data_IF_012355038157
#
_entry.id   IF_012355038157
#
_cell.length_a   1.000
_cell.length_b   1.000
_cell.length_c   1.000
_cell.angle_alpha   90.00
_cell.angle_beta   90.00
_cell.angle_gamma   90.00
#
_symmetry.space_group_name_H-M   'P 1'
#
loop_
_entity.id
_entity.type
_entity.pdbx_description
1 polymer ?
#
# COMPACT_ATOMS: atom_id res chain seq x y z
N UNK A 1 -28.59 -30.50 4.46
CA UNK A 1 -28.35 -31.79 3.64
C UNK A 1 -28.20 -32.92 4.42
N UNK A 2 -29.58 -33.57 3.20
CA UNK A 2 -30.31 -35.30 3.29
C UNK A 2 -29.25 -36.23 3.03
N UNK A 3 -27.84 -36.10 2.90
CA UNK A 3 -27.70 -36.78 1.87
C UNK A 3 -27.32 -37.54 0.38
N UNK A 4 -26.60 -37.92 -0.18
CA UNK A 4 -26.85 -38.63 -1.72
C UNK A 4 -26.16 -38.07 -2.55
N UNK A 5 -26.09 -38.76 -3.69
CA UNK A 5 -25.29 -39.10 -4.75
C UNK A 5 -25.25 -37.06 -5.79
N UNK A 6 -24.09 -35.97 -5.52
CA UNK A 6 -24.33 -35.00 -6.17
C UNK A 6 -23.05 -34.90 -7.42
N UNK A 7 -23.67 -34.23 -8.31
CA UNK A 7 -23.33 -33.83 -9.63
C UNK A 7 -23.04 -32.88 -9.88
N UNK A 8 -21.81 -32.79 -10.80
CA UNK A 8 -21.98 -31.36 -11.40
C UNK A 8 -22.84 -30.22 -11.62
N UNK A 9 -23.76 -31.35 -12.18
CA UNK A 9 -24.95 -30.42 -12.83
C UNK A 9 -26.14 -29.88 -11.88
N UNK A 10 -26.15 -31.02 -10.79
CA UNK A 10 -26.45 -30.46 -9.16
C UNK A 10 -26.45 -28.81 -9.05
N UNK A 11 -24.79 -29.10 -8.87
CA UNK A 11 -24.34 -27.22 -8.48
C UNK A 11 -24.64 -26.57 -9.95
N UNK A 12 -24.46 -26.41 -10.77
CA UNK A 12 -24.92 -25.87 -11.88
C UNK A 12 -26.21 -25.10 -11.85
N UNK A 13 -27.41 -26.25 -12.02
CA UNK A 13 -28.76 -25.57 -11.50
C UNK A 13 -28.92 -25.08 -10.52
N UNK A 14 -28.27 -25.14 -9.61
CA UNK A 14 -28.76 -24.43 -8.06
C UNK A 14 -28.26 -22.97 -8.67
N UNK A 15 -26.75 -22.93 -8.62
CA UNK A 15 -26.19 -21.36 -9.43
C UNK A 15 -27.32 -20.93 -10.40
N UNK A 16 -27.49 -21.57 -11.49
CA UNK A 16 -28.67 -21.09 -12.08
C UNK A 16 -29.85 -20.55 -11.71
N UNK A 17 -30.45 -21.46 -10.49
CA UNK A 17 -31.73 -21.36 -10.13
C UNK A 17 -31.68 -20.07 -9.24
N UNK A 18 -30.55 -20.11 -8.41
CA UNK A 18 -29.99 -18.47 -7.83
C UNK A 18 -29.90 -17.31 -8.33
N UNK A 19 -29.22 -17.51 -9.53
CA UNK A 19 -28.85 -15.87 -10.40
C UNK A 19 -30.11 -15.79 -10.73
N UNK A 20 -31.15 -16.67 -11.22
CA UNK A 20 -32.31 -16.34 -11.88
C UNK A 20 -33.04 -15.64 -11.24
N UNK A 21 -33.01 -16.04 -9.61
CA UNK A 21 -34.19 -15.79 -8.46
C UNK A 21 -33.52 -14.26 -8.35
N UNK A 22 -31.78 -13.81 -8.05
CA UNK A 22 -31.60 -12.49 -8.22
C UNK A 22 -32.27 -11.59 -9.35
N UNK A 23 -32.21 -12.14 -10.05
CA UNK A 23 -32.64 -11.23 -11.56
C UNK A 23 -33.72 -10.55 -11.27
N UNK A 24 -35.08 -11.70 -11.27
CA UNK A 24 -36.03 -11.42 -11.15
C UNK A 24 -36.77 -11.15 -9.46
N UNK A 25 -35.67 -10.86 -8.70
CA UNK A 25 -36.01 -9.91 -7.41
C UNK A 25 -35.80 -8.65 -7.59
N UNK A 26 -34.55 -8.03 -8.56
CA UNK A 26 -34.11 -6.66 -8.96
C UNK A 26 -35.13 -6.71 -9.95
N UNK A 27 -35.80 -7.40 -10.99
CA UNK A 27 -37.01 -7.02 -11.77
C UNK A 27 -38.07 -6.38 -10.94
N UNK A 28 -38.56 -6.80 -9.84
CA UNK A 28 -39.74 -7.12 -9.30
C UNK A 28 -39.31 -5.51 -8.39
N UNK A 29 -38.25 -5.42 -7.62
CA UNK A 29 -38.20 -4.70 -6.28
C UNK A 29 -37.17 -3.62 -7.11
N UNK A 30 -37.11 -2.82 -8.27
CA UNK A 30 -36.16 -1.85 -8.43
C UNK A 30 -36.64 -0.58 -8.20
N UNK A 31 -37.53 0.02 -7.73
CA UNK A 31 -38.45 0.82 -7.63
C UNK A 31 -37.72 1.05 -6.08
N UNK A 32 -37.88 0.05 -5.56
CA UNK A 32 -37.17 -0.30 -3.44
C UNK A 32 -36.12 0.05 -3.30
N UNK A 33 -35.40 -1.00 -4.40
CA UNK A 33 -33.90 -0.79 -4.58
C UNK A 33 -33.28 0.66 -4.95
N UNK A 34 -33.47 1.40 -5.83
CA UNK A 34 -33.54 2.43 -6.00
C UNK A 34 -33.50 3.29 -4.62
N UNK A 35 -34.84 3.59 -4.53
CA UNK A 35 -35.74 4.55 -3.17
C UNK A 35 -34.57 3.68 -2.09
N UNK A 36 -33.95 2.90 -1.77
CA UNK A 36 -33.16 2.69 -0.89
C UNK A 36 -32.15 3.38 -0.23
N UNK A 37 -31.32 3.39 -1.83
CA UNK A 37 -30.02 3.70 -2.27
C UNK A 37 -30.42 4.84 -1.97
N UNK A 38 -31.27 6.05 -2.51
CA UNK A 38 -31.46 7.52 -2.53
C UNK A 38 -31.94 7.64 -0.86
N UNK A 39 -32.27 7.11 -0.10
CA UNK A 39 -32.69 7.08 1.37
C UNK A 39 -30.95 7.02 2.46
N UNK A 40 -30.71 5.75 1.62
CA UNK A 40 -29.64 5.70 2.56
C UNK A 40 -28.39 6.94 2.16
N UNK A 41 -27.93 7.24 1.37
CA UNK A 41 -27.15 8.46 0.76
C UNK A 41 -27.62 9.80 1.36
N UNK A 42 -28.83 9.95 1.34
CA UNK A 42 -29.50 11.17 1.57
C UNK A 42 -29.38 10.92 3.15
N UNK A 43 -29.56 10.18 3.88
CA UNK A 43 -29.52 10.16 4.89
C UNK A 43 -27.69 10.48 5.70
N UNK A 44 -27.17 9.69 5.13
CA UNK A 44 -25.43 9.74 5.47
C UNK A 44 -24.75 11.27 5.01
N UNK A 45 -25.91 12.11 3.90
CA UNK A 45 -25.34 13.42 4.00
C UNK A 45 -25.91 14.56 4.99
N UNK A 46 -27.19 14.20 5.44
CA UNK A 46 -27.70 14.49 6.34
C UNK A 46 -26.99 14.63 7.73
N UNK A 47 -26.69 13.19 8.09
CA UNK A 47 -25.50 13.19 9.17
C UNK A 47 -24.23 14.09 9.12
N UNK A 48 -23.72 13.84 8.26
CA UNK A 48 -22.23 14.63 7.91
C UNK A 48 -22.52 15.84 8.00
N UNK A 49 -23.14 17.14 7.26
CA UNK A 49 -23.92 18.11 7.56
C UNK A 49 -24.26 18.93 8.90
N UNK A 50 -24.32 17.20 10.01
CA UNK A 50 -24.53 17.63 11.22
C UNK A 50 -24.19 17.02 12.44
N UNK A 51 -22.27 16.56 11.45
CA UNK A 51 -21.20 16.56 12.23
C UNK A 51 -21.57 14.50 13.44
N UNK A 52 -22.90 14.19 12.71
CA UNK A 52 -23.04 13.15 13.53
C UNK A 52 -22.57 11.94 13.32
N UNK A 53 -21.84 11.40 14.33
CA UNK A 53 -21.03 10.20 14.33
C UNK A 53 -19.88 9.72 13.55
N UNK A 54 -18.74 10.99 13.83
CA UNK A 54 -18.12 11.27 12.65
C UNK A 54 -17.90 12.88 12.64
N UNK A 55 -16.51 13.65 12.14
CA UNK A 55 -16.87 15.14 11.96
C UNK A 55 -17.60 15.91 10.30
N UNK A 56 -17.86 16.73 9.95
CA UNK A 56 -18.25 17.26 9.48
C UNK A 56 -17.36 16.93 8.01
N UNK A 57 -16.02 17.13 7.97
CA UNK A 57 -15.13 17.53 6.79
C UNK A 57 -13.67 16.90 7.19
N UNK A 58 -13.09 16.11 6.56
CA UNK A 58 -11.65 15.98 6.69
C UNK A 58 -10.82 16.08 6.01
N UNK A 59 -9.71 16.98 6.72
CA UNK A 59 -8.75 17.86 5.68
C UNK A 59 -7.13 17.34 6.09
N UNK A 60 -6.46 17.14 4.66
CA UNK A 60 -5.55 16.06 4.40
C UNK A 60 -4.46 16.90 3.84
N UNK A 61 -3.59 17.79 4.25
CA UNK A 61 -2.01 18.35 4.04
C UNK A 61 -1.11 17.25 3.49
N UNK A 62 -1.05 17.52 2.31
CA UNK A 62 0.24 16.36 2.16
C UNK A 62 1.36 16.48 2.31
N UNK A 63 1.92 17.42 2.71
CA UNK A 63 3.16 18.07 3.02
C UNK A 63 2.94 18.27 4.83
N UNK A 64 1.97 17.91 5.78
CA UNK A 64 1.61 17.74 7.15
C UNK A 64 2.20 16.13 7.71
N UNK A 65 1.49 15.60 6.42
CA UNK A 65 2.19 13.91 7.08
C UNK A 65 4.01 13.38 6.53
N UNK A 66 4.82 12.57 7.22
CA UNK A 66 5.35 12.19 7.20
C UNK A 66 5.82 12.04 5.51
N UNK A 67 5.39 11.11 4.83
CA UNK A 67 5.51 10.87 3.53
C UNK A 67 4.11 11.41 2.90
N UNK A 68 4.19 12.50 2.62
CA UNK A 68 3.21 13.41 1.04
C UNK A 68 2.97 12.25 0.16
N UNK A 69 4.09 11.10 -0.32
CA UNK A 69 3.44 10.34 -1.35
C UNK A 69 2.37 9.43 -0.96
N UNK A 70 2.26 9.07 0.97
CA UNK A 70 1.32 8.17 0.71
C UNK A 70 0.03 8.70 1.07
N UNK A 71 -0.13 9.74 1.12
CA UNK A 71 -1.36 10.88 1.23
C UNK A 71 -1.92 10.62 -0.61
N UNK A 72 -1.23 11.17 -1.31
CA UNK A 72 -1.10 10.82 -2.92
C UNK A 72 -1.70 9.15 -2.97
N UNK A 73 -1.28 8.13 -2.90
CA UNK A 73 -1.76 6.51 -2.59
C UNK A 73 -3.17 6.84 -1.75
N UNK A 74 -3.42 7.55 -0.64
CA UNK A 74 -4.70 7.33 0.10
C UNK A 74 -5.71 7.87 -0.72
N UNK A 75 -5.26 9.28 -1.38
CA UNK A 75 -6.00 10.03 -2.36
C UNK A 75 -6.87 9.30 -3.95
N UNK A 76 -5.42 8.50 -4.34
CA UNK A 76 -5.91 7.54 -5.27
C UNK A 76 -6.93 6.26 -5.23
N UNK A 77 -6.83 6.06 -3.89
CA UNK A 77 -7.61 5.03 -3.29
C UNK A 77 -8.98 5.77 -3.03
N UNK A 78 -9.01 6.73 -2.43
CA UNK A 78 -10.18 7.38 -2.58
C UNK A 78 -10.93 7.55 -3.94
N UNK A 79 -10.50 8.18 -5.29
CA UNK A 79 -11.26 8.02 -6.18
C UNK A 79 -11.39 7.35 -6.43
N UNK A 80 -10.42 6.03 -6.68
CA UNK A 80 -10.83 5.17 -7.08
C UNK A 80 -12.13 4.00 -6.44
N UNK A 81 -12.21 4.33 -4.81
CA UNK A 81 -13.58 3.80 -4.48
C UNK A 81 -14.78 4.89 -4.80
N UNK A 82 -14.80 5.52 -5.53
CA UNK A 82 -16.06 6.80 -5.57
C UNK A 82 -16.10 7.70 -4.29
N UNK A 83 -14.94 8.16 -3.89
CA UNK A 83 -15.30 8.98 -2.45
C UNK A 83 -14.69 10.17 -3.38
N UNK A 84 -16.05 11.51 -2.96
CA UNK A 84 -15.83 12.47 -3.50
C UNK A 84 -15.21 13.51 -2.33
N UNK A 85 -14.09 14.45 -2.96
CA UNK A 85 -13.30 15.32 -2.40
C UNK A 85 -12.76 16.53 -3.37
N UNK A 86 -12.29 17.44 -2.67
CA UNK A 86 -11.72 18.57 -3.46
C UNK A 86 -10.56 18.77 -3.38
N UNK A 87 -9.45 18.74 -4.25
CA UNK A 87 -8.01 19.54 -3.71
C UNK A 87 -8.25 21.01 -3.36
N UNK A 88 -8.07 21.68 -2.78
CA UNK A 88 -7.94 23.33 -2.91
C UNK A 88 -6.97 23.71 -4.36
N UNK A 89 -7.48 24.78 -4.32
CA UNK A 89 -6.84 26.00 -5.33
C UNK A 89 -5.87 26.98 -5.07
N UNK A 90 -6.89 27.10 -3.44
CA UNK A 90 -6.31 28.12 -3.03
C UNK A 90 -6.20 28.11 -1.53
N UNK A 91 -5.45 29.00 -1.17
CA UNK A 91 -5.32 28.62 0.89
C UNK A 91 -6.85 28.84 1.15
N UNK A 92 -6.96 28.01 2.37
CA UNK A 92 -8.27 28.56 3.15
C UNK A 92 -8.45 28.39 4.68
N UNK A 93 -9.54 28.48 5.15
CA UNK A 93 -9.79 28.59 6.61
C UNK A 93 -10.66 27.51 6.93
N UNK A 94 -10.28 26.34 8.01
CA UNK A 94 -11.10 25.62 8.30
C UNK A 94 -10.84 25.31 10.06
N UNK A 95 -12.10 24.73 10.77
CA UNK A 95 -11.32 24.54 12.21
C UNK A 95 -10.87 25.03 12.64
N UNK A 96 -10.68 26.89 12.58
CA UNK A 96 -9.60 27.73 12.94
C UNK A 96 -8.61 27.57 12.54
N UNK A 97 -8.15 26.68 11.64
CA UNK A 97 -6.51 26.86 10.90
C UNK A 97 -6.55 27.41 9.34
N UNK A 98 -5.47 27.59 8.80
CA UNK A 98 -5.42 27.93 7.69
C UNK A 98 -4.89 27.01 7.32
N UNK A 99 -5.42 26.54 6.20
CA UNK A 99 -4.56 25.15 5.31
C UNK A 99 -4.09 25.63 4.17
N UNK A 100 -2.82 25.04 3.20
CA UNK A 100 -2.53 26.04 1.86
C UNK A 100 -3.19 25.00 0.75
N UNK A 101 -3.26 26.07 -0.01
CA UNK A 101 -3.24 25.50 -1.47
C UNK A 101 -3.01 23.74 -1.84
N UNK A 102 -3.91 23.35 -2.55
CA UNK A 102 -3.58 21.56 -2.57
C UNK A 102 -3.49 20.82 -1.79
N UNK A 103 -3.96 21.48 -0.83
CA UNK A 103 -4.71 20.94 0.23
C UNK A 103 -5.94 19.80 0.29
N UNK A 104 -6.30 18.36 0.13
CA UNK A 104 -7.87 17.96 0.20
C UNK A 104 -8.65 18.18 1.02
N UNK A 105 -9.88 18.18 0.92
CA UNK A 105 -11.00 18.10 1.77
C UNK A 105 -12.06 16.92 1.48
N UNK A 106 -12.17 16.25 2.31
CA UNK A 106 -13.14 15.13 2.12
C UNK A 106 -14.71 15.44 2.90
N UNK A 107 -15.51 16.54 2.35
CA UNK A 107 -16.63 16.27 2.76
C UNK A 107 -18.11 15.69 3.29
N UNK A 108 -19.05 16.08 3.63
CA UNK A 108 -20.30 15.09 4.04
C UNK A 108 -20.40 14.63 2.68
N UNK A 109 -20.85 12.91 1.82
CA UNK A 109 -21.79 12.65 0.86
C UNK A 109 -22.10 11.49 1.44
N UNK A 110 -22.61 11.13 0.45
CA UNK A 110 -23.60 9.62 0.21
C UNK A 110 -22.70 7.98 1.18
N UNK A 111 -21.32 8.10 0.90
CA UNK A 111 -20.52 7.39 1.10
C UNK A 111 -19.66 7.39 2.26
N UNK A 112 -20.19 8.17 3.20
CA UNK A 112 -19.40 9.05 4.26
C UNK A 112 -18.99 7.42 5.22
N UNK A 113 -20.20 7.13 5.47
CA UNK A 113 -19.49 5.87 6.76
C UNK A 113 -18.43 4.83 5.85
N UNK A 114 -18.12 4.69 4.59
CA UNK A 114 -16.97 4.42 4.24
C UNK A 114 -15.40 4.84 4.73
N UNK A 115 -15.64 6.71 4.64
CA UNK A 115 -14.63 7.53 4.78
C UNK A 115 -14.30 7.08 6.57
N UNK A 116 -15.51 7.69 6.96
CA UNK A 116 -15.34 7.40 8.69
C UNK A 116 -14.90 5.67 8.65
N UNK A 117 -15.40 4.82 8.32
CA UNK A 117 -14.54 3.45 8.92
C UNK A 117 -13.28 4.02 8.69
N UNK A 118 -12.73 4.76 7.44
CA UNK A 118 -11.06 4.06 6.90
C UNK A 118 -10.14 5.67 7.71
N UNK A 119 -10.89 6.32 8.42
CA UNK A 119 -10.03 7.73 9.19
C UNK A 119 -10.76 7.63 10.46
N UNK A 120 -11.54 7.12 10.97
CA UNK A 120 -11.65 7.23 12.75
C UNK A 120 -11.14 5.64 13.68
N UNK A 121 -10.59 6.23 14.78
CA UNK A 121 -10.09 4.71 15.31
C UNK A 121 -11.26 3.85 15.85
N UNK A 122 -11.06 2.50 15.78
CA UNK A 122 -12.19 1.43 15.92
C UNK A 122 -12.04 1.04 17.57
N UNK A 123 -13.37 1.10 18.23
CA UNK A 123 -13.03 0.44 19.53
C UNK A 123 -13.90 -0.90 19.45
N UNK A 124 -12.95 -1.91 20.02
CA UNK A 124 -13.04 -3.19 19.67
C UNK A 124 -14.42 -3.42 21.57
N UNK A 125 -14.72 -4.31 21.18
CA UNK A 125 -15.72 -4.84 22.49
C UNK A 125 -14.22 -5.63 23.75
N UNK A 126 -14.44 -5.02 24.62
CA UNK A 126 -13.17 -6.26 25.95
C UNK A 126 -14.71 -7.70 25.89
N UNK A 127 -14.53 -8.70 24.79
CA UNK A 127 -15.20 -9.74 24.97
C UNK A 127 -14.49 -10.88 25.36
N UNK A 128 -15.13 -11.74 26.54
CA UNK A 128 -14.32 -12.91 27.16
C UNK A 128 -15.42 -14.26 26.71
N UNK A 129 -14.82 -15.20 26.98
CA UNK A 129 -15.05 -16.84 26.34
C UNK A 129 -15.85 -16.76 27.62
N UNK A 130 -15.45 -16.45 29.23
CA UNK A 130 -16.48 -16.75 30.20
C UNK A 130 -16.47 -15.46 30.95
N UNK A 131 -17.57 -14.92 32.24
CA UNK A 131 -16.82 -13.92 33.12
C UNK A 131 -15.21 -13.91 33.93
N UNK A 132 -14.23 -13.29 33.81
CA UNK A 132 -12.81 -13.28 34.40
C UNK A 132 -12.08 -14.24 33.36
N UNK A 133 -12.52 -14.42 32.38
CA UNK A 133 -11.59 -15.50 31.54
C UNK A 133 -10.56 -14.87 29.74
N UNK A 134 -9.93 -15.15 29.23
CA UNK A 134 -9.43 -14.34 28.57
C UNK A 134 -9.93 -13.78 27.78
N UNK A 135 -9.55 -13.12 26.94
CA UNK A 135 -9.86 -12.45 25.67
C UNK A 135 -10.82 -13.55 24.66
N UNK A 136 -11.84 -12.88 23.94
CA UNK A 136 -11.87 -13.47 22.57
C UNK A 136 -11.29 -12.96 21.42
N UNK A 137 -10.05 -13.82 20.93
CA UNK A 137 -9.78 -13.17 19.66
C UNK A 137 -11.08 -12.69 18.88
N UNK A 138 -10.52 -11.53 17.64
CA UNK A 138 -11.16 -11.55 17.14
C UNK A 138 -11.37 -12.45 15.53
N UNK A 139 -12.12 -12.79 15.03
CA UNK A 139 -12.28 -13.73 13.80
C UNK A 139 -11.03 -13.45 13.09
N UNK A 140 -11.37 -12.13 12.85
CA UNK A 140 -10.35 -11.97 11.31
C UNK A 140 -9.49 -10.45 12.29
N UNK A 141 -9.27 -9.21 11.01
CA UNK A 141 -8.80 -8.06 11.34
C UNK A 141 -10.05 -7.08 12.04
N UNK A 142 -9.41 -6.73 13.11
CA UNK A 142 -9.86 -5.80 14.62
C UNK A 142 -10.07 -3.92 13.58
N UNK A 143 -9.68 -3.42 12.58
CA UNK A 143 -9.66 -2.57 12.16
C UNK A 143 -9.37 -2.42 10.83
N UNK A 144 -9.64 -1.39 9.84
CA UNK A 144 -9.81 -0.32 8.88
C UNK A 144 -8.83 0.65 8.70
N UNK A 145 -8.50 0.95 9.58
CA UNK A 145 -8.13 2.68 9.95
C UNK A 145 -6.74 3.12 9.00
N UNK A 146 -7.66 3.06 8.01
CA UNK A 146 -6.02 3.37 6.59
C UNK A 146 -5.62 4.62 7.11
N UNK A 147 -6.08 5.55 7.50
CA UNK A 147 -5.28 6.97 8.14
C UNK A 147 -3.90 6.19 8.95
N UNK A 148 -4.38 5.72 9.72
CA UNK A 148 -3.08 5.28 10.88
C UNK A 148 -2.13 4.42 10.51
N UNK A 149 -2.77 3.21 9.44
CA UNK A 149 -2.27 2.09 8.65
C UNK A 149 -1.24 2.72 8.13
N UNK A 150 -1.19 4.35 7.10
CA UNK A 150 -0.65 4.87 6.06
C UNK A 150 0.33 5.91 6.70
N UNK A 151 0.34 6.13 8.04
CA UNK A 151 0.67 7.24 8.85
C UNK A 151 0.16 8.94 8.36
N UNK A 152 -1.02 9.12 8.15
CA UNK A 152 -1.20 10.13 7.56
C UNK A 152 -1.31 10.84 8.93
N UNK A 153 -1.10 12.60 8.47
CA UNK A 153 -1.57 13.45 9.19
C UNK A 153 -3.09 14.04 8.80
N UNK A 154 -4.62 13.83 9.36
CA UNK A 154 -5.76 14.55 9.10
C UNK A 154 -5.97 15.16 10.40
N UNK A 155 -7.00 16.26 10.03
CA UNK A 155 -7.69 16.88 10.85
C UNK A 155 -9.17 16.69 10.60
N UNK A 156 -9.22 16.51 11.17
CA UNK A 156 -11.10 16.40 11.83
C UNK A 156 -12.04 17.37 12.46
N UNK A 157 -12.50 18.21 11.09
CA UNK A 157 -13.45 19.20 11.15
C UNK A 157 -15.05 19.18 11.25
N UNK A 158 -15.27 19.39 12.62
CA UNK A 158 -16.70 19.38 13.22
C UNK A 158 -17.79 20.56 12.73
N UNK A 159 -17.15 21.68 12.52
CA UNK A 159 -18.02 23.12 12.24
C UNK A 159 -18.01 23.11 10.83
N UNK A 160 -19.22 23.28 10.41
CA UNK A 160 -19.45 23.58 9.01
C UNK A 160 -18.15 24.72 8.46
N UNK A 161 -17.94 24.83 7.40
CA UNK A 161 -17.32 25.84 6.62
C UNK A 161 -17.58 25.97 5.48
N UNK A 162 -17.01 27.11 4.97
CA UNK A 162 -17.04 27.13 3.43
C UNK A 162 -16.06 26.26 2.56
N UNK A 163 -16.65 25.55 1.50
CA UNK A 163 -15.84 24.63 0.81
C UNK A 163 -14.72 25.17 -0.50
N UNK A 164 -13.74 25.20 0.10
CA UNK A 164 -12.77 25.96 -0.83
C UNK A 164 -12.88 26.01 -2.72
N UNK A 165 -12.55 27.06 -3.07
CA UNK A 165 -12.17 26.53 -4.39
C UNK A 165 -11.18 25.51 -5.24
N UNK A 166 -11.82 24.41 -5.83
CA UNK A 166 -10.76 23.43 -6.47
C UNK A 166 -11.21 22.50 -7.58
N UNK A 167 -10.40 21.52 -7.68
CA UNK A 167 -10.47 20.28 -8.05
C UNK A 167 -11.32 18.98 -7.56
N UNK A 168 -12.80 18.98 -8.07
CA UNK A 168 -13.00 17.70 -7.52
C UNK A 168 -12.51 16.27 -7.84
N UNK A 169 -12.20 15.08 -7.46
CA UNK A 169 -11.48 14.13 -7.43
C UNK A 169 -9.94 14.06 -8.04
N UNK A 170 -9.79 15.03 -8.42
CA UNK A 170 -8.53 15.36 -8.59
C UNK A 170 -7.08 14.71 -7.89
N UNK A 171 -6.11 14.01 -8.32
CA UNK A 171 -4.94 13.48 -7.66
C UNK A 171 -3.93 14.15 -8.33
N UNK A 172 -2.73 14.57 -7.23
CA UNK A 172 -1.96 15.13 -8.26
C UNK A 172 -0.46 14.28 -6.92
N UNK A 173 0.34 14.14 -8.23
CA UNK A 173 1.72 13.45 -7.62
C UNK A 173 2.45 14.57 -7.13
N UNK A 174 2.57 15.98 -7.82
CA UNK A 174 3.16 16.98 -7.99
C UNK A 174 3.10 17.60 -6.20
N UNK A 175 3.42 16.85 -5.28
CA UNK A 175 3.75 17.04 -4.23
C UNK A 175 5.10 17.05 -3.47
N UNK A 176 6.13 16.61 -4.65
CA UNK A 176 7.40 16.53 -4.29
C UNK A 176 8.30 17.93 -4.24
N UNK A 177 9.48 18.11 -4.08
CA UNK A 177 10.37 19.53 -3.85
C UNK A 177 11.96 18.94 -4.31
N UNK A 178 12.07 20.12 -4.99
CA UNK A 178 13.54 20.50 -5.41
C UNK A 178 14.28 21.02 -4.51
N UNK A 179 15.11 21.26 -3.90
CA UNK A 179 15.86 22.22 -3.31
C UNK A 179 17.72 22.44 -3.61
N UNK A 180 18.03 23.26 -3.66
CA UNK A 180 19.37 23.39 -4.04
C UNK A 180 20.14 23.65 -5.26
N UNK A 181 21.22 23.72 -5.45
CA UNK A 181 21.70 23.50 -6.86
C UNK A 181 22.24 22.04 -7.73
N UNK A 182 22.43 21.97 -8.74
CA UNK A 182 22.88 20.59 -9.38
C UNK A 182 24.05 20.30 -9.61
N UNK A 183 24.91 21.02 -8.73
CA UNK A 183 26.59 21.08 -8.96
C UNK A 183 27.41 19.77 -9.50
N UNK A 184 26.82 19.36 -8.18
CA UNK A 184 27.01 17.90 -8.44
C UNK A 184 26.80 16.29 -8.52
N UNK A 185 24.87 16.99 -8.66
CA UNK A 185 24.13 15.81 -8.41
C UNK A 185 23.20 15.92 -7.52
N UNK A 186 22.03 15.20 -7.38
CA UNK A 186 20.72 15.07 -6.41
C UNK A 186 20.79 13.54 -5.47
N UNK A 187 20.62 14.31 -3.73
CA UNK A 187 20.29 13.29 -2.90
C UNK A 187 18.62 13.51 -3.20
N UNK A 188 18.28 12.22 -3.19
CA UNK A 188 17.25 12.04 -2.92
C UNK A 188 16.50 11.19 -1.64
N UNK A 189 16.11 11.90 -0.85
CA UNK A 189 15.24 12.02 0.36
C UNK A 189 14.56 10.64 0.50
N UNK A 190 15.08 9.41 1.59
CA UNK A 190 14.67 8.50 1.98
C UNK A 190 13.33 8.20 2.92
N UNK A 191 12.24 9.18 2.86
CA UNK A 191 11.48 9.32 4.05
C UNK A 191 9.61 9.10 3.09
N UNK A 192 10.46 8.43 1.65
CA UNK A 192 8.96 7.82 1.07
C UNK A 192 9.27 6.63 0.72
N UNK A 193 8.51 5.47 0.78
CA UNK A 193 8.90 4.39 -0.29
C UNK A 193 8.74 4.39 -1.59
N UNK A 194 7.86 5.29 -2.01
CA UNK A 194 8.11 5.91 -3.87
C UNK A 194 9.71 5.99 -4.10
N UNK A 195 10.84 5.93 -3.64
CA UNK A 195 11.97 6.40 -3.90
C UNK A 195 12.15 4.89 -4.51
N UNK A 196 11.94 3.93 -4.15
CA UNK A 196 12.14 2.62 -4.64
C UNK A 196 11.69 2.37 -5.89
N UNK A 197 10.49 2.97 -6.65
CA UNK A 197 9.96 3.14 -8.11
C UNK A 197 10.67 3.92 -8.45
N UNK A 198 11.08 5.06 -8.38
CA UNK A 198 11.94 6.11 -8.97
C UNK A 198 13.45 5.50 -9.50
N UNK A 199 14.03 5.08 -8.12
CA UNK A 199 15.29 4.35 -8.69
C UNK A 199 15.34 3.15 -9.73
N UNK A 200 14.12 2.61 -9.71
CA UNK A 200 14.16 1.36 -10.42
C UNK A 200 14.22 2.05 -11.69
N UNK A 201 13.46 3.21 -12.31
CA UNK A 201 13.66 3.75 -13.45
C UNK A 201 14.94 4.05 -13.93
N UNK A 202 15.78 4.94 -12.72
CA UNK A 202 17.18 5.39 -12.58
C UNK A 202 18.26 4.37 -13.52
N UNK A 203 18.28 3.39 -12.52
CA UNK A 203 18.84 2.22 -12.48
C UNK A 203 18.51 2.14 -14.32
N UNK A 204 17.59 1.56 -14.50
CA UNK A 204 17.35 1.18 -15.94
C UNK A 204 17.99 2.10 -16.99
N UNK A 205 18.42 3.19 -16.83
CA UNK A 205 18.94 4.33 -17.81
C UNK A 205 20.23 4.06 -17.67
N UNK A 206 21.18 3.68 -16.83
CA UNK A 206 22.27 3.46 -16.31
C UNK A 206 22.98 3.96 -15.24
N UNK A 207 21.79 4.63 -14.11
CA UNK A 207 22.55 5.79 -13.09
C UNK A 207 23.47 4.98 -12.24
N UNK A 208 24.25 5.24 -11.54
CA UNK A 208 24.55 4.83 -10.62
C UNK A 208 24.51 5.06 -9.07
N UNK A 209 24.01 4.47 -8.21
CA UNK A 209 23.31 4.28 -7.25
C UNK A 209 24.13 3.94 -6.10
N UNK A 210 24.40 5.20 -4.98
CA UNK A 210 24.98 5.23 -3.08
C UNK A 210 24.06 5.46 -2.56
N UNK A 211 23.87 4.91 -1.75
CA UNK A 211 23.18 5.00 -0.62
C UNK A 211 24.00 5.67 1.21
N UNK A 212 23.49 6.57 1.56
CA UNK A 212 23.73 7.50 2.61
C UNK A 212 24.45 6.67 3.54
N UNK A 213 25.15 6.68 4.18
CA UNK A 213 25.31 5.75 5.91
C UNK A 213 25.24 6.53 6.92
N UNK A 214 24.97 8.08 6.65
CA UNK A 214 24.83 9.18 7.98
C UNK A 214 24.25 10.09 7.43
N UNK A 215 23.66 11.28 8.29
CA UNK A 215 23.07 12.19 7.43
C UNK A 215 23.94 13.25 7.28
N UNK A 216 23.37 13.75 5.73
CA UNK A 216 24.31 15.08 4.90
C UNK A 216 23.42 16.30 5.88
N UNK A 217 24.60 16.94 6.23
CA UNK A 217 24.38 18.30 6.62
C UNK A 217 24.61 19.05 4.90
N UNK A 218 23.47 19.95 4.78
CA UNK A 218 23.89 20.77 3.10
C UNK A 218 22.94 22.15 3.40
N UNK A 219 23.51 22.95 2.47
CA UNK A 219 22.83 24.35 2.72
C UNK A 219 21.58 24.67 2.77
N UNK A 220 20.39 23.38 2.44
CA UNK A 220 19.11 23.53 2.46
C UNK A 220 18.63 22.56 3.85
N UNK A 221 19.56 22.28 4.62
CA UNK A 221 19.20 21.53 5.51
C UNK A 221 19.64 20.18 5.52
N UNK A 222 19.51 19.34 6.88
CA UNK A 222 19.49 17.93 6.53
C UNK A 222 18.96 17.12 5.75
N UNK A 223 19.75 15.96 5.25
CA UNK A 223 19.35 14.43 4.12
C UNK A 223 19.62 13.45 5.38
N UNK A 224 18.26 12.82 5.84
CA UNK A 224 18.25 11.58 6.35
C UNK A 224 19.21 10.46 6.33
N UNK A 225 20.43 9.78 6.91
CA UNK A 225 21.00 8.67 6.33
C UNK A 225 19.94 7.73 5.68
N UNK A 226 20.37 6.32 5.06
CA UNK A 226 19.70 5.74 4.20
C UNK A 226 19.32 6.45 3.07
N UNK A 227 19.34 7.85 2.40
CA UNK A 227 19.30 8.52 1.11
C UNK A 227 19.97 8.04 0.09
N UNK A 228 19.50 8.24 -1.16
CA UNK A 228 20.01 8.28 -2.63
C UNK A 228 20.82 8.84 -2.98
N UNK A 229 22.09 8.91 -3.24
CA UNK A 229 22.95 9.97 -3.80
C UNK A 229 23.02 9.60 -5.45
N UNK A 230 22.60 10.24 -6.73
CA UNK A 230 22.55 10.58 -7.84
C UNK A 230 23.47 10.84 -8.31
N UNK A 231 24.92 10.90 -9.01
CA UNK A 231 25.55 12.38 -9.16
C UNK A 231 25.92 12.89 -10.37
N UNK A 232 24.88 12.15 -11.49
CA UNK A 232 24.72 12.19 -13.09
C UNK A 232 23.27 12.95 -13.13
N UNK A 233 22.45 12.89 -12.01
CA UNK A 233 21.00 13.46 -12.55
C UNK A 233 21.35 14.71 -12.50
N UNK A 234 20.37 15.41 -13.23
CA UNK A 234 20.66 17.16 -13.72
C UNK A 234 19.03 17.76 -12.99
N UNK A 235 19.13 18.51 -13.02
CA UNK A 235 18.30 19.33 -12.37
C UNK A 235 16.77 19.51 -13.42
N UNK A 236 16.75 19.43 -14.52
CA UNK A 236 15.32 18.75 -15.20
C UNK A 236 14.71 17.01 -14.71
N UNK A 237 15.69 16.44 -14.87
CA UNK A 237 15.37 15.05 -14.09
C UNK A 237 15.13 15.46 -12.90
N UNK A 238 15.34 15.74 -12.12
CA UNK A 238 15.34 15.65 -10.41
C UNK A 238 13.76 16.49 -10.56
N UNK A 239 13.72 17.57 -11.06
CA UNK A 239 12.27 18.10 -11.14
C UNK A 239 11.33 17.00 -11.80
N UNK A 240 11.22 16.16 -12.71
CA UNK A 240 10.49 15.41 -13.35
C UNK A 240 9.99 14.32 -12.02
N UNK A 241 11.45 13.63 -11.53
CA UNK A 241 11.19 12.85 -10.37
C UNK A 241 10.53 13.41 -8.98
N UNK A 242 10.61 14.99 -8.70
CA UNK A 242 9.80 14.80 -8.06
C UNK A 242 8.17 15.44 -8.32
N UNK A 243 7.86 15.91 -8.86
CA UNK A 243 6.66 16.03 -9.45
C UNK A 243 5.51 14.38 -10.26
N UNK A 244 6.50 13.16 -10.34
CA UNK A 244 5.95 11.82 -10.91
C UNK A 244 5.76 11.34 -10.20
N UNK A 245 7.25 10.84 -8.57
CA UNK A 245 6.82 10.32 -7.63
C UNK A 245 6.51 11.04 -6.55
N UNK A 246 6.34 12.58 -6.20
CA UNK A 246 6.13 12.90 -4.87
C UNK A 246 7.56 13.33 -3.99
N UNK A 247 8.84 12.60 -4.42
CA UNK A 247 9.92 13.28 -3.62
C UNK A 247 10.33 13.90 -3.59
N UNK A 248 11.46 14.04 -2.59
CA UNK A 248 12.11 15.65 -2.17
C UNK A 248 14.11 15.03 -2.40
N UNK A 249 14.27 16.12 -3.68
CA UNK A 249 15.53 15.53 -3.27
C UNK A 249 16.20 16.99 -3.58
N UNK A 250 17.25 17.21 -3.23
CA UNK A 250 18.53 18.14 -2.62
C UNK A 250 19.61 18.05 -3.29
N UNK A 251 20.05 19.11 -3.76
CA UNK A 251 21.17 19.23 -5.12
C UNK A 251 21.83 19.67 -4.47
N UNK A 252 23.25 18.91 -4.19
CA UNK A 252 25.00 18.99 -3.70
C UNK A 252 25.75 20.23 -4.47
N UNK A 253 26.05 20.60 -4.06
CA UNK A 253 27.23 21.95 -4.42
C UNK A 253 28.54 21.29 -4.72
N UNK A 254 28.78 20.18 -3.94
CA UNK A 254 29.91 19.14 -3.83
C UNK A 254 29.64 17.21 -3.50
N UNK A 255 30.13 16.43 -4.35
CA UNK A 255 29.88 15.36 -3.89
C UNK A 255 30.03 14.59 -2.53
N UNK A 256 29.28 13.99 -1.68
CA UNK A 256 29.31 13.84 -0.65
C UNK A 256 31.03 12.88 -0.50
N UNK A 257 31.81 12.83 0.76
CA UNK A 257 32.67 12.12 0.90
C UNK A 257 32.25 10.74 0.39
N UNK A 258 33.15 9.58 0.13
CA UNK A 258 32.87 8.05 0.14
C UNK A 258 32.75 7.36 1.07
N UNK A 259 33.51 7.86 2.45
CA UNK A 259 32.98 7.32 3.62
C UNK A 259 31.22 7.38 4.23
N UNK A 260 30.49 8.28 3.75
CA UNK A 260 29.83 8.42 3.70
C UNK A 260 28.24 7.58 2.86
N UNK A 261 29.41 7.03 1.95
CA UNK A 261 28.25 6.16 0.89
C UNK A 261 28.68 4.69 0.68
N UNK A 262 27.56 3.96 0.57
CA UNK A 262 27.79 2.92 0.43
C UNK A 262 27.37 2.57 -1.22
N UNK A 263 27.76 1.96 -2.16
CA UNK A 263 27.67 2.03 -3.46
C UNK A 263 25.76 0.10 -3.54
N UNK A 264 24.89 0.86 -4.01
CA UNK A 264 23.76 0.04 -4.12
C UNK A 264 23.48 0.00 -5.20
N UNK A 265 22.86 -1.48 -5.82
CA UNK A 265 22.01 -2.03 -6.88
C UNK A 265 20.88 -2.38 -6.79
N UNK A 266 20.27 -2.75 -7.22
CA UNK A 266 18.97 -3.13 -7.55
C UNK A 266 18.98 -4.88 -7.42
N UNK A 267 18.37 -5.71 -6.16
CA UNK A 267 18.96 -6.71 -5.77
C UNK A 267 18.15 -7.48 -6.72
N UNK A 268 18.59 -8.79 -7.00
CA UNK A 268 18.04 -9.95 -7.80
C UNK A 268 17.15 -11.29 -6.61
N UNK A 269 16.03 -11.07 -6.36
CA UNK A 269 14.87 -11.27 -5.54
C UNK A 269 14.42 -12.69 -6.32
N UNK A 270 14.64 -13.90 -5.62
CA UNK A 270 13.75 -14.87 -6.08
C UNK A 270 12.91 -14.87 -4.67
N UNK A 271 11.95 -15.65 -4.96
CA UNK A 271 10.45 -15.99 -4.14
C UNK A 271 10.20 -17.35 -3.93
N UNK A 272 10.20 -17.84 -3.20
CA UNK A 272 10.36 -19.45 -3.08
C UNK A 272 8.73 -19.82 -3.01
N UNK A 273 8.73 -20.88 -3.91
CA UNK A 273 6.78 -21.19 -4.22
C UNK A 273 7.39 -22.94 -3.76
N UNK A 274 6.39 -23.23 -2.74
CA UNK A 274 6.03 -24.86 -2.70
C UNK A 274 5.08 -25.27 -4.02
N UNK A 275 4.52 -26.51 -3.68
CA UNK A 275 3.63 -26.75 -4.54
C UNK A 275 1.82 -26.41 -3.60
N UNK A 276 2.02 -26.31 -2.26
CA UNK A 276 1.07 -25.76 -1.98
C UNK A 276 1.11 -24.28 -1.84
N UNK A 277 -0.09 -23.75 -2.28
CA UNK A 277 -0.87 -22.41 -2.30
C UNK A 277 -0.57 -22.04 -0.81
N UNK A 278 0.35 -20.43 -1.05
CA UNK A 278 0.58 -20.16 -0.27
C UNK A 278 -0.32 -18.58 -0.28
N UNK A 279 -1.40 -18.16 0.04
CA UNK A 279 -1.90 -16.54 0.05
C UNK A 279 -0.99 -15.52 -0.02
N UNK A 280 0.39 -15.38 0.92
CA UNK A 280 0.62 -14.56 1.01
C UNK A 280 1.87 -14.42 0.33
N UNK A 281 2.50 -15.45 -0.61
CA UNK A 281 3.24 -15.42 -2.06
C UNK A 281 2.55 -14.79 -2.92
N UNK A 282 1.29 -14.68 -3.18
CA UNK A 282 0.80 -13.64 -4.24
C UNK A 282 0.83 -12.13 -3.55
N UNK A 283 0.49 -11.88 -2.22
CA UNK A 283 0.78 -10.57 -2.09
C UNK A 283 1.69 -9.60 -2.24
N UNK A 284 3.13 -10.76 -1.69
CA UNK A 284 4.05 -10.60 -1.26
C UNK A 284 4.62 -10.07 -3.10
N UNK A 285 4.29 -10.85 -4.52
CA UNK A 285 4.75 -10.80 -5.60
C UNK A 285 3.71 -9.58 -6.40
N UNK A 286 2.33 -9.22 -5.65
CA UNK A 286 2.01 -7.81 -5.83
C UNK A 286 2.56 -7.28 -5.51
N UNK A 287 3.26 -6.88 -4.57
CA UNK A 287 3.96 -5.51 -3.87
C UNK A 287 4.76 -5.55 -4.30
N UNK A 288 5.77 -6.58 -5.20
CA UNK A 288 7.35 -6.36 -5.54
C UNK A 288 6.78 -5.39 -6.80
N UNK A 289 5.87 -5.95 -7.61
CA UNK A 289 5.32 -5.29 -9.05
C UNK A 289 5.15 -3.87 -8.86
N UNK A 290 4.43 -3.73 -8.14
CA UNK A 290 4.09 -2.34 -7.58
C UNK A 290 5.31 -1.37 -7.22
N UNK A 291 5.83 -2.12 -6.88
CA UNK A 291 7.56 -1.37 -6.84
C UNK A 291 8.39 -0.86 -7.74
N UNK A 292 8.06 -2.36 -8.94
CA UNK A 292 9.01 -2.47 -10.23
C UNK A 292 10.12 -3.08 -9.81
N UNK A 293 10.46 -3.91 -8.51
CA UNK A 293 11.14 -5.03 -8.52
C UNK A 293 10.81 -6.37 -9.18
N UNK A 294 12.07 -6.76 -10.40
CA UNK A 294 11.85 -7.83 -10.83
C UNK A 294 12.56 -8.81 -9.99
N UNK A 295 11.83 -10.23 -10.02
CA UNK A 295 11.42 -11.37 -9.18
C UNK A 295 11.80 -12.49 -10.14
N UNK A 296 12.00 -13.05 -9.44
CA UNK A 296 12.00 -14.99 -9.77
C UNK A 296 11.21 -15.84 -8.86
N UNK A 297 10.42 -16.59 -9.59
CA UNK A 297 10.02 -17.89 -8.83
C UNK A 297 11.44 -19.07 -8.19
N UNK A 298 11.43 -19.48 -7.26
CA UNK A 298 12.64 -20.16 -6.58
C UNK A 298 11.64 -21.42 -6.47
N UNK A 299 11.64 -22.60 -6.74
CA UNK A 299 10.79 -24.05 -6.08
C UNK A 299 11.60 -24.65 -5.80
N UNK A 300 11.20 -25.90 -5.29
CA UNK A 300 11.53 -26.92 -4.08
C UNK A 300 12.80 -27.50 -4.75
N UNK A 301 12.98 -27.64 -6.60
CA UNK A 301 14.00 -28.30 -6.77
C UNK A 301 14.86 -27.46 -7.54
N UNK A 302 14.74 -26.25 -7.53
CA UNK A 302 16.01 -24.55 -7.74
C UNK A 302 16.78 -25.12 -6.30
N UNK A 303 15.59 -25.01 -4.97
CA UNK A 303 16.49 -24.77 -4.11
C UNK A 303 17.21 -26.17 -3.62
N UNK A 304 17.00 -27.22 -3.83
CA UNK A 304 17.76 -27.99 -3.33
C UNK A 304 19.13 -28.55 -4.18
N UNK A 305 18.66 -27.82 -5.60
CA UNK A 305 19.94 -28.33 -6.59
C UNK A 305 21.21 -27.11 -5.83
N UNK A 306 20.83 -26.28 -5.22
CA UNK A 306 21.82 -25.46 -4.43
C UNK A 306 22.67 -24.14 -5.09
N UNK A 307 21.84 -23.93 -6.46
CA UNK A 307 22.61 -22.66 -7.06
C UNK A 307 21.67 -21.87 -6.77
N UNK A 308 22.09 -20.95 -5.79
CA UNK A 308 21.01 -19.85 -5.39
C UNK A 308 21.56 -18.74 -5.60
N UNK A 309 23.35 -18.75 -6.46
CA UNK A 309 24.35 -17.71 -6.46
C UNK A 309 23.75 -16.79 -7.54
N UNK A 310 22.83 -17.20 -7.89
CA UNK A 310 22.04 -15.76 -9.11
C UNK A 310 21.09 -15.09 -8.28
N UNK A 311 20.55 -14.81 -6.91
CA UNK A 311 19.70 -14.39 -6.44
C UNK A 311 21.04 -13.58 -5.60
N UNK A 312 20.11 -12.36 -4.89
CA UNK A 312 21.01 -11.36 -3.89
C UNK A 312 19.97 -11.88 -2.40
N UNK A 313 18.55 -11.85 -2.46
CA UNK A 313 17.80 -12.20 -1.32
C UNK A 313 16.99 -13.26 -1.84
N UNK A 314 16.16 -13.97 -1.16
CA UNK A 314 14.98 -15.42 -1.48
C UNK A 314 14.27 -14.67 -0.04
N UNK A 315 13.41 -14.62 -0.86
CA UNK A 315 11.83 -14.28 0.29
C UNK A 315 10.93 -15.65 0.38
N UNK A 316 11.03 -16.16 1.52
CA UNK A 316 9.98 -16.98 2.00
C UNK A 316 8.62 -16.51 2.47
N UNK A 317 7.64 -16.79 1.81
CA UNK A 317 6.24 -16.28 1.86
C UNK A 317 5.87 -16.82 3.31
N UNK A 318 5.28 -16.32 4.13
CA UNK A 318 4.41 -16.85 5.58
C UNK A 318 3.90 -18.32 4.94
N UNK A 319 3.94 -19.51 5.70
CA UNK A 319 3.85 -20.41 5.82
C UNK A 319 4.35 -20.93 6.27
N UNK A 320 3.21 -22.60 6.65
CA UNK A 320 3.82 -23.39 7.75
C UNK A 320 5.17 -23.91 7.45
N UNK A 321 6.12 -23.85 8.87
CA UNK A 321 7.37 -24.72 8.36
C UNK A 321 7.49 -25.95 7.32
N UNK A 322 6.04 -26.77 8.15
CA UNK A 322 6.09 -28.43 8.02
C UNK A 322 5.11 -28.50 6.33
N UNK A 323 5.16 -27.14 6.20
CA UNK A 323 4.57 -27.29 5.06
C UNK A 323 5.27 -27.08 3.66
N UNK A 324 6.54 -26.32 4.07
CA UNK A 324 7.25 -25.75 3.52
C UNK A 324 8.52 -27.40 3.29
N UNK A 325 8.92 -27.70 4.15
CA UNK A 325 9.36 -28.88 4.20
C UNK A 325 9.48 -30.26 3.71
N UNK A 326 7.94 -30.58 3.82
CA UNK A 326 7.14 -31.62 3.38
C UNK A 326 6.76 -32.10 1.75
N UNK A 327 5.86 -30.62 2.30
CA UNK A 327 4.75 -30.30 0.55
C UNK A 327 3.61 -31.55 0.63
N UNK A 328 3.11 -31.72 -0.58
CA UNK A 328 2.30 -32.48 -0.62
C UNK A 328 2.64 -34.18 -0.33
N UNK A 329 2.28 -34.93 -0.31
CA UNK A 329 2.16 -36.19 -0.16
C UNK A 329 1.92 -36.78 -1.69
N UNK A 330 2.62 -37.80 -1.94
CA UNK A 330 2.62 -39.08 -3.00
C UNK A 330 1.10 -39.55 -3.44
N UNK A 331 0.55 -39.14 -2.16
CA UNK A 331 -0.93 -39.65 -2.11
C UNK A 331 -1.46 -38.85 -2.26
N UNK A 332 -1.63 -37.75 -2.25
CA UNK A 332 -2.35 -36.79 -2.78
C UNK A 332 -2.21 -35.49 -4.22
N UNK A 333 -0.97 -35.98 -4.51
CA UNK A 333 -0.75 -35.38 -5.78
C UNK A 333 0.10 -35.79 -7.03
N UNK A 334 0.11 -35.91 -8.53
CA UNK A 334 0.85 -36.53 -8.98
C UNK A 334 2.82 -36.11 -8.66
N UNK A 335 3.56 -36.50 -8.88
CA UNK A 335 4.80 -37.09 -8.49
C UNK A 335 5.67 -35.51 -8.88
N UNK A 336 5.36 -34.91 -9.96
CA UNK A 336 6.35 -33.44 -10.10
C UNK A 336 5.36 -32.61 -9.06
N UNK A 337 4.55 -32.43 -8.02
CA UNK A 337 4.23 -31.67 -7.20
C UNK A 337 4.00 -31.79 -6.15
N UNK A 338 4.95 -33.31 -5.79
CA UNK A 338 5.39 -34.10 -4.24
C UNK A 338 6.64 -33.22 -3.57
N UNK A 339 6.49 -33.46 -2.36
CA UNK A 339 7.59 -33.17 -1.81
C UNK A 339 7.81 -31.67 -1.14
N UNK A 340 8.40 -31.01 -0.52
CA UNK A 340 9.39 -30.13 -0.35
C UNK A 340 10.32 -29.53 -0.64
N UNK A 341 10.98 -28.73 0.41
CA UNK A 341 12.99 -28.58 0.78
C UNK A 341 13.30 -29.97 1.30
N UNK A 342 12.84 -30.35 2.38
CA UNK A 342 13.55 -30.84 3.00
C UNK A 342 14.75 -30.54 3.88
N UNK A 343 15.23 -31.31 4.08
CA UNK A 343 16.74 -31.03 4.67
C UNK A 343 17.81 -30.68 3.83
N UNK A 344 17.99 -30.93 3.02
CA UNK A 344 18.59 -30.94 1.40
C UNK A 344 18.27 -29.18 1.46
N UNK A 345 17.25 -28.82 0.93
CA UNK A 345 17.14 -27.01 0.98
C UNK A 345 16.65 -26.81 1.97
N UNK A 346 17.04 -26.90 3.32
CA UNK A 346 17.11 -26.10 4.40
C UNK A 346 18.52 -25.71 4.32
N UNK A 347 19.29 -26.64 4.27
CA UNK A 347 20.97 -26.82 4.33
C UNK A 347 21.56 -25.77 3.23
N UNK A 348 21.00 -25.86 1.90
CA UNK A 348 21.63 -24.74 0.85
C UNK A 348 20.78 -23.58 1.18
N UNK A 349 19.34 -23.20 1.64
CA UNK A 349 19.19 -21.90 1.96
C UNK A 349 19.60 -21.15 3.87
N UNK A 350 20.34 -22.20 4.60
CA UNK A 350 21.58 -21.93 5.55
C UNK A 350 22.77 -20.84 4.52
N UNK A 351 23.17 -22.45 3.73
CA UNK A 351 24.63 -21.56 3.00
C UNK A 351 24.19 -20.76 2.52
N UNK A 352 23.11 -20.44 1.70
CA UNK A 352 23.09 -18.91 1.23
C UNK A 352 22.98 -17.84 1.96
N UNK A 353 22.56 -17.98 3.03
CA UNK A 353 23.15 -17.05 3.54
C UNK A 353 24.27 -16.73 4.44
N UNK A 354 25.30 -17.50 4.64
CA UNK A 354 26.62 -17.60 5.23
C UNK A 354 27.70 -17.00 4.76
N UNK A 355 26.97 -16.98 3.12
CA UNK A 355 27.68 -16.64 2.03
C UNK A 355 27.72 -15.31 1.90
#
# INVERSE_FOLDING_TARGET
WLGGCWHIRDAMDYMMTAAKAVANMGAKLKEEYLFNHYWMGRRQIERGMAAKGGPFAYIIDPKASHDPSSVVEFMGLMNQSGIEFVRATEDFVAGGSTFPIGTYVIPPQAFRPYVVDLMEPKQYPDRRQYPGGPPEPPYDMTGYELRYQMGLQVVNVDEPFEMPAGEWGAVSTDVGEVRGEDRAGFVIHSTSNWVYRALQERTKKGDVLFRTTQVLTTAEGEVPAGSFWLPALTSSEAKIMASDFGLTLTGLATAPTSDNLAASTMPKVGIYRSYQAAMPEGWTRWTLDQYGFEWENVWDEDVRSGDLSRFDVIILPSQNATAIEKGHSAEDMPERYTGGLGLEGATALQSFVET
#
